data_IF_404423115219
#
_entry.id   IF_404423115219
#
_cell.length_a   1.000
_cell.length_b   1.000
_cell.length_c   1.000
_cell.angle_alpha   90.00
_cell.angle_beta   90.00
_cell.angle_gamma   90.00
#
_symmetry.space_group_name_H-M   'P 1'
#
loop_
_entity.id
_entity.type
_entity.pdbx_description
1 polymer ?
#
# COMPACT_ATOMS: atom_id res chain seq x y z
N UNK A 1 -19.64 -80.54 -3.16
CA UNK A 1 -19.28 -79.33 -2.67
C UNK A 1 -18.35 -78.65 -3.17
N UNK A 2 -18.30 -77.26 -3.54
CA UNK A 2 -17.95 -76.29 -4.23
C UNK A 2 -17.65 -75.09 -3.35
N UNK A 3 -17.09 -75.20 -2.31
CA UNK A 3 -16.57 -73.24 -1.96
C UNK A 3 -16.17 -72.45 -2.83
N UNK A 4 -17.07 -71.88 -3.38
CA UNK A 4 -16.56 -70.61 -3.82
C UNK A 4 -16.12 -69.34 -2.58
N UNK A 5 -15.27 -68.66 -3.05
CA UNK A 5 -14.66 -67.72 -2.05
C UNK A 5 -15.14 -66.97 -3.12
N UNK A 6 -15.90 -65.74 -2.07
CA UNK A 6 -16.12 -64.29 -2.62
C UNK A 6 -14.49 -63.38 -2.37
N UNK A 7 -13.68 -62.72 -3.14
CA UNK A 7 -13.00 -61.90 -2.99
C UNK A 7 -13.96 -60.52 -3.05
N UNK A 8 -13.58 -59.80 -2.11
CA UNK A 8 -14.77 -58.42 -1.87
C UNK A 8 -12.94 -57.22 -2.59
N UNK A 9 -13.29 -56.97 -3.53
CA UNK A 9 -12.23 -55.70 -3.85
C UNK A 9 -12.97 -54.18 -3.53
N UNK A 10 -12.55 -54.18 -2.03
CA UNK A 10 -12.22 -52.72 -1.74
C UNK A 10 -11.58 -51.62 -2.23
N UNK A 11 -12.78 -50.69 -2.73
CA UNK A 11 -11.87 -49.56 -3.62
C UNK A 11 -11.60 -48.77 -2.58
N UNK A 12 -10.15 -48.87 -2.08
CA UNK A 12 -9.71 -46.73 -1.36
C UNK A 12 -9.60 -45.95 -2.73
N UNK A 13 -10.51 -45.27 -2.50
CA UNK A 13 -10.44 -44.40 -2.68
C UNK A 13 -9.64 -42.96 -1.82
N UNK A 14 -8.32 -42.85 -2.13
CA UNK A 14 -7.48 -42.50 -1.42
C UNK A 14 -8.28 -40.45 -2.04
N UNK A 15 -8.41 -39.97 -0.82
CA UNK A 15 -8.94 -38.84 -1.08
C UNK A 15 -7.55 -37.98 -0.80
N UNK A 16 -6.88 -37.17 -1.91
CA UNK A 16 -5.88 -36.58 -1.81
C UNK A 16 -6.58 -34.93 -1.62
N UNK A 17 -6.34 -34.33 -0.38
CA UNK A 17 -7.01 -33.35 -0.15
C UNK A 17 -5.87 -32.16 -0.07
N UNK A 18 -5.85 -31.59 -1.92
CA UNK A 18 -4.96 -30.75 -2.25
C UNK A 18 -5.42 -29.32 -1.41
N UNK A 19 -4.83 -29.13 -0.10
CA UNK A 19 -5.13 -27.95 0.41
C UNK A 19 -3.81 -26.98 -0.31
N UNK A 20 -4.83 -26.08 -1.29
CA UNK A 20 -4.52 -24.96 -2.40
C UNK A 20 -4.53 -23.66 -1.22
N UNK A 21 -3.08 -23.49 -0.90
CA UNK A 21 -3.25 -22.68 0.27
C UNK A 21 -3.02 -21.15 -0.80
N UNK A 22 -4.07 -20.74 -1.11
CA UNK A 22 -4.41 -19.39 -1.70
C UNK A 22 -4.08 -18.47 -0.92
N UNK A 23 -2.55 -18.50 -1.15
CA UNK A 23 -2.37 -17.04 -0.80
C UNK A 23 -2.56 -15.75 -1.34
N UNK A 24 -4.15 -15.29 -0.83
CA UNK A 24 -4.29 -13.95 -0.98
C UNK A 24 -2.83 -12.71 -0.71
N UNK A 25 -1.96 -13.04 -1.58
CA UNK A 25 -0.90 -11.90 -0.60
C UNK A 25 -1.80 -10.43 -1.36
N UNK A 26 -2.54 -10.03 -0.32
CA UNK A 26 -2.77 -8.23 -0.67
C UNK A 26 -1.10 -7.59 0.08
N UNK A 27 -0.34 -7.65 -0.97
CA UNK A 27 0.88 -7.30 -0.77
C UNK A 27 0.87 -5.66 -0.82
N UNK A 28 0.46 -4.71 -0.18
CA UNK A 28 0.76 -3.64 -0.54
C UNK A 28 1.61 -2.84 -1.58
N UNK A 29 0.89 -2.51 -2.42
CA UNK A 29 2.32 -1.86 -3.63
C UNK A 29 2.13 -1.01 -3.90
N UNK A 30 3.26 -0.20 -4.50
CA UNK A 30 3.37 1.37 -5.23
C UNK A 30 2.85 1.47 -6.36
N UNK A 31 1.87 1.56 -6.29
CA UNK A 31 1.20 2.20 -7.69
C UNK A 31 1.77 3.82 -8.38
N UNK A 32 2.58 3.53 -9.43
CA UNK A 32 2.83 4.25 -10.52
C UNK A 32 1.66 5.45 -10.64
N UNK A 33 2.46 6.82 -10.99
CA UNK A 33 1.59 7.76 -11.51
C UNK A 33 2.22 7.88 -13.24
N UNK A 34 1.02 6.92 -14.00
CA UNK A 34 1.11 7.26 -15.35
C UNK A 34 0.48 8.97 -15.61
N UNK A 35 -0.21 9.35 -14.88
CA UNK A 35 -1.36 10.76 -15.34
C UNK A 35 -2.44 10.52 -14.24
N UNK A 36 -2.93 9.14 -14.27
CA UNK A 36 -3.93 8.74 -13.43
C UNK A 36 -4.53 9.83 -12.03
N UNK A 37 -3.48 10.55 -11.60
CA UNK A 37 -3.02 10.86 -10.50
C UNK A 37 -2.77 12.04 -10.63
N UNK A 38 -2.80 13.40 -9.38
CA UNK A 38 -2.11 14.62 -9.62
C UNK A 38 -0.66 14.83 -9.85
N UNK A 39 -0.25 15.74 -10.68
CA UNK A 39 1.18 15.66 -10.79
C UNK A 39 1.82 15.32 -9.50
N UNK A 40 1.74 16.11 -8.47
CA UNK A 40 2.44 16.35 -7.17
C UNK A 40 2.25 15.09 -6.87
N UNK A 41 1.64 13.86 -6.60
CA UNK A 41 1.62 12.55 -6.38
C UNK A 41 2.58 11.71 -7.26
N UNK A 42 3.76 11.30 -6.66
CA UNK A 42 4.23 10.47 -7.05
C UNK A 42 4.11 8.54 -7.39
N UNK A 43 3.64 8.08 -6.20
CA UNK A 43 3.15 6.74 -6.48
C UNK A 43 1.83 7.25 -5.31
N UNK A 44 1.07 5.98 -5.25
CA UNK A 44 -0.06 5.47 -4.51
C UNK A 44 0.15 4.16 -4.09
N UNK A 45 -0.35 4.36 -2.44
CA UNK A 45 -0.49 2.98 -2.03
C UNK A 45 -2.10 2.38 -1.21
N UNK A 46 -2.50 1.67 -1.66
CA UNK A 46 -3.82 1.47 -1.24
C UNK A 46 -3.73 0.55 0.24
N UNK A 47 -4.06 1.03 1.01
CA UNK A 47 -4.45 0.41 2.60
C UNK A 47 -5.76 0.01 2.95
N UNK A 48 -6.16 -0.45 3.69
CA UNK A 48 -7.40 -1.16 4.62
C UNK A 48 -7.73 0.19 5.02
N UNK A 49 -9.41 0.90 4.59
CA UNK A 49 -10.23 1.96 4.48
C UNK A 49 -9.31 3.27 4.00
N UNK A 50 -8.49 3.09 3.06
CA UNK A 50 -8.03 3.87 2.20
C UNK A 50 -6.96 4.27 1.32
N UNK A 51 -6.23 5.29 1.25
CA UNK A 51 -4.97 5.39 0.73
C UNK A 51 -3.97 5.82 0.72
N UNK A 52 -2.25 6.03 0.70
CA UNK A 52 -1.63 6.68 1.29
C UNK A 52 -1.05 7.69 -0.34
N UNK A 53 -0.51 8.73 0.03
CA UNK A 53 -0.39 9.25 -1.79
C UNK A 53 0.99 9.83 -0.95
N UNK A 54 1.79 9.63 -1.78
CA UNK A 54 3.42 9.68 -1.78
C UNK A 54 3.94 11.21 -2.97
N UNK A 55 3.96 11.64 -2.07
CA UNK A 55 4.60 13.20 -2.85
C UNK A 55 6.35 13.59 -2.60
N UNK A 56 7.22 14.33 -2.69
CA UNK A 56 8.04 15.11 -2.84
C UNK A 56 8.13 15.30 -0.85
N UNK A 57 9.15 14.29 -0.43
CA UNK A 57 8.82 14.99 0.83
C UNK A 57 8.27 15.03 1.85
N UNK A 58 6.78 14.36 1.03
CA UNK A 58 5.43 14.50 1.91
C UNK A 58 4.44 12.82 2.03
N UNK A 59 3.94 12.66 3.01
CA UNK A 59 2.69 11.83 2.77
C UNK A 59 1.34 12.53 3.18
N UNK A 60 0.78 11.82 1.98
CA UNK A 60 -0.62 12.04 2.20
C UNK A 60 -1.65 11.10 2.34
N UNK A 61 -1.82 11.17 3.34
CA UNK A 61 -3.04 9.55 4.03
C UNK A 61 -4.70 10.46 4.18
N UNK A 62 -4.93 9.74 3.34
CA UNK A 62 -6.44 9.70 2.88
C UNK A 62 -7.63 8.65 3.15
N UNK A 63 -8.44 8.80 4.34
CA UNK A 63 -9.24 7.31 4.79
C UNK A 63 -10.56 7.48 4.48
N UNK A 64 -11.34 6.76 4.85
CA UNK A 64 -13.06 6.89 4.65
C UNK A 64 -13.45 5.80 5.17
N UNK A 65 -14.90 6.25 5.58
CA UNK A 65 -15.60 4.65 6.43
C UNK A 65 -15.72 3.84 5.98
N UNK A 66 -15.45 3.26 5.93
CA UNK A 66 -15.49 1.23 4.88
C UNK A 66 -17.23 0.84 5.21
N UNK A 67 -17.44 0.59 6.25
CA UNK A 67 -18.81 0.50 6.64
C UNK A 67 -19.55 1.27 5.84
N UNK A 68 -19.73 2.76 5.66
CA UNK A 68 -20.27 3.32 4.75
C UNK A 68 -20.46 3.18 3.17
N UNK A 69 -18.90 2.89 2.88
CA UNK A 69 -19.03 2.13 1.41
C UNK A 69 -19.97 1.24 1.36
N UNK A 70 -19.73 -0.14 2.35
CA UNK A 70 -20.42 -1.36 2.29
C UNK A 70 -21.66 -1.41 2.23
N UNK A 71 -22.19 -0.38 3.35
CA UNK A 71 -23.90 0.37 3.24
C UNK A 71 -24.44 0.70 2.12
N UNK A 72 -23.44 1.50 1.40
CA UNK A 72 -23.83 2.65 -0.17
C UNK A 72 -23.81 1.38 -0.91
N UNK A 73 -22.77 0.28 -1.09
CA UNK A 73 -23.12 -0.79 -2.03
C UNK A 73 -24.39 -1.70 -1.85
N UNK A 74 -24.48 -1.64 -0.65
CA UNK A 74 -25.89 -3.24 -0.01
C UNK A 74 -26.95 -1.84 -0.70
N UNK A 75 -26.79 -0.72 -1.00
CA UNK A 75 -28.32 0.22 -1.56
C UNK A 75 -29.07 0.13 0.16
N UNK A 76 -28.16 0.23 1.02
CA UNK A 76 -28.65 0.51 2.83
C UNK A 76 -28.96 1.97 2.98
N UNK A 77 -27.73 2.24 2.86
CA UNK A 77 -27.86 3.81 2.92
C UNK A 77 -28.07 4.96 1.70
N UNK A 78 -28.50 6.14 2.34
CA UNK A 78 -29.21 6.54 1.56
C UNK A 78 -28.75 8.04 0.98
N UNK A 79 -27.73 8.14 1.90
CA UNK A 79 -26.70 9.35 1.89
C UNK A 79 -26.29 9.47 0.57
N UNK A 80 -26.05 10.19 0.25
CA UNK A 80 -24.59 10.81 -1.15
C UNK A 80 -23.49 10.93 -0.98
N UNK A 81 -22.59 11.36 0.49
CA UNK A 81 -21.35 11.34 1.03
C UNK A 81 -21.19 10.06 2.02
N UNK A 82 -19.81 9.79 1.99
CA UNK A 82 -19.36 9.24 3.04
C UNK A 82 -18.12 10.20 3.53
N UNK A 83 -18.20 9.52 5.02
CA UNK A 83 -17.03 10.21 5.87
C UNK A 83 -15.70 9.95 5.56
N UNK A 84 -14.83 10.79 5.43
CA UNK A 84 -13.80 11.04 5.40
C UNK A 84 -12.59 11.41 5.90
N UNK A 85 -11.38 11.46 6.00
CA UNK A 85 -10.86 11.73 6.96
C UNK A 85 -9.34 11.86 6.56
N UNK A 86 -8.20 12.97 6.00
CA UNK A 86 -7.02 13.23 5.54
C UNK A 86 -6.04 13.96 6.63
N UNK A 87 -4.89 13.31 6.42
CA UNK A 87 -3.63 14.40 7.06
C UNK A 87 -2.52 13.88 6.12
N UNK A 88 -1.91 15.06 6.89
CA UNK A 88 -0.50 14.81 6.09
C UNK A 88 0.39 14.74 6.89
N UNK A 89 2.32 13.87 6.60
CA UNK A 89 3.39 14.11 7.15
C UNK A 89 3.98 14.62 6.37
N UNK A 90 4.51 16.11 6.50
CA UNK A 90 5.94 17.19 5.63
C UNK A 90 7.37 16.82 5.98
N UNK A 91 8.44 16.23 5.20
CA UNK A 91 9.58 16.44 6.14
C UNK A 91 9.75 17.80 5.59
N UNK A 92 10.21 18.64 6.87
CA UNK A 92 10.33 19.86 6.42
C UNK A 92 11.68 20.20 5.79
N UNK A 93 12.10 21.06 5.41
CA UNK A 93 13.33 21.44 4.06
C UNK A 93 14.09 20.39 3.58
N UNK A 94 13.04 19.34 3.02
CA UNK A 94 13.76 18.23 2.44
C UNK A 94 13.67 19.11 1.16
N UNK A 95 15.04 18.27 0.03
CA UNK A 95 15.61 18.38 -1.19
C UNK A 95 14.37 18.45 -2.16
N UNK A 96 14.34 19.43 -2.59
CA UNK A 96 12.97 19.09 -3.87
C UNK A 96 13.78 18.61 -5.37
N UNK A 97 15.21 18.67 -5.16
CA UNK A 97 15.67 18.25 -6.16
C UNK A 97 16.11 16.18 -6.20
N UNK A 98 15.81 16.16 -4.62
CA UNK A 98 15.38 14.34 -4.50
C UNK A 98 15.07 13.46 -5.85
N UNK A 99 15.82 12.79 -6.50
CA UNK A 99 15.38 11.29 -6.66
C UNK A 99 14.26 10.65 -6.51
N UNK A 100 13.01 10.12 -6.86
CA UNK A 100 12.11 9.13 -6.67
C UNK A 100 12.22 8.20 -7.57
N UNK A 101 12.80 6.81 -6.95
CA UNK A 101 12.73 5.38 -7.33
C UNK A 101 11.70 4.51 -7.31
N UNK A 102 11.08 3.83 -8.19
CA UNK A 102 10.31 2.47 -7.33
C UNK A 102 10.91 1.51 -8.06
N UNK A 103 11.58 0.04 -7.41
CA UNK A 103 12.17 -0.82 -7.34
C UNK A 103 11.29 -1.76 -7.26
N UNK A 104 11.47 -3.32 -7.51
CA UNK A 104 10.82 -4.41 -7.82
C UNK A 104 9.28 -4.54 -8.05
N UNK A 105 9.21 -4.56 -9.59
CA UNK A 105 8.21 -4.58 -10.32
C UNK A 105 7.70 -5.64 -10.14
N UNK A 106 5.98 -5.18 -10.00
CA UNK A 106 5.38 -6.48 -9.55
C UNK A 106 5.12 -7.03 -11.59
N UNK A 107 4.60 -8.44 -11.95
CA UNK A 107 3.63 -8.69 -12.87
C UNK A 107 2.31 -7.84 -13.10
N UNK A 108 1.43 -7.52 -11.96
CA UNK A 108 0.32 -7.40 -11.91
C UNK A 108 0.60 -5.31 -12.48
N UNK A 109 -0.89 -5.17 -13.01
CA UNK A 109 -1.29 -3.46 -13.86
C UNK A 109 -2.38 -3.37 -13.72
N UNK A 110 -2.64 -2.39 -14.07
CA UNK A 110 -4.09 -1.61 -14.07
C UNK A 110 -4.30 -1.05 -15.34
N UNK A 111 -5.01 -1.14 -16.22
CA UNK A 111 -5.70 0.25 -17.08
C UNK A 111 -6.91 1.63 -16.13
N UNK A 112 -7.03 2.29 -16.28
CA UNK A 112 -7.62 3.61 -16.00
C UNK A 112 -8.31 3.77 -17.01
N UNK A 113 -9.84 3.66 -17.53
CA UNK A 113 -10.63 4.40 -18.46
C UNK A 113 -11.88 5.35 -18.08
N UNK A 114 -11.83 6.47 -18.16
CA UNK A 114 -13.17 6.81 -18.40
C UNK A 114 -13.01 8.14 -19.06
N UNK A 115 -14.62 8.67 -19.21
CA UNK A 115 -14.66 9.99 -20.28
C UNK A 115 -13.98 10.82 -20.53
N UNK A 116 -12.78 11.04 -19.91
CA UNK A 116 -11.70 12.23 -19.33
C UNK A 116 -10.01 12.08 -19.41
N UNK A 117 -9.80 10.21 -19.41
CA UNK A 117 -8.68 9.75 -18.91
C UNK A 117 -8.58 8.21 -19.43
N UNK A 118 -7.72 8.09 -20.26
CA UNK A 118 -7.50 6.78 -20.66
C UNK A 118 -6.04 6.80 -20.71
N UNK A 119 -5.05 5.35 -19.51
CA UNK A 119 -4.30 5.25 -19.12
C UNK A 119 -3.95 4.35 -19.16
N UNK A 120 -2.86 3.28 -19.77
CA UNK A 120 -2.71 2.18 -19.57
C UNK A 120 -1.58 1.66 -19.33
N UNK A 121 -1.26 0.11 -18.64
CA UNK A 121 0.03 -0.59 -18.06
C UNK A 121 0.43 0.14 -16.89
N UNK A 122 -0.20 0.58 -16.24
CA UNK A 122 -0.19 1.41 -14.85
C UNK A 122 0.48 0.42 -13.58
N UNK A 123 1.72 0.32 -13.30
CA UNK A 123 2.17 -0.94 -12.55
C UNK A 123 2.75 -0.46 -11.35
N UNK A 124 2.54 -1.67 -10.90
CA UNK A 124 3.24 -1.65 -9.59
C UNK A 124 4.59 -2.54 -8.98
N UNK A 125 5.06 -2.04 -7.86
CA UNK A 125 6.21 -2.14 -7.33
C UNK A 125 6.28 -2.09 -6.09
N UNK A 126 7.19 -3.12 -5.16
CA UNK A 126 7.10 -3.38 -3.63
C UNK A 126 8.05 -2.52 -3.00
N UNK A 127 9.00 -1.46 -3.49
CA UNK A 127 9.72 -0.46 -2.97
C UNK A 127 9.78 1.03 -3.85
N UNK A 128 9.70 1.86 -2.77
CA UNK A 128 9.96 3.32 -3.42
C UNK A 128 11.16 3.99 -2.54
N UNK A 129 12.09 4.41 -3.03
CA UNK A 129 13.61 5.04 -2.53
C UNK A 129 13.08 6.70 -3.16
N UNK A 130 13.67 7.34 -2.36
CA UNK A 130 13.88 9.05 -2.91
C UNK A 130 15.25 9.55 -1.81
N UNK A 131 16.47 9.15 -3.09
CA UNK A 131 17.54 9.38 -2.65
C UNK A 131 17.65 11.15 -2.18
N UNK A 132 18.39 11.27 -0.89
CA UNK A 132 19.11 12.80 -0.32
C UNK A 132 17.56 13.42 -0.50
N UNK A 133 16.72 13.08 0.04
CA UNK A 133 15.37 13.55 0.82
C UNK A 133 16.10 14.41 2.02
N UNK A 134 17.27 14.91 2.44
CA UNK A 134 18.27 15.62 3.15
C UNK A 134 19.60 15.47 2.71
N UNK A 135 20.24 16.18 2.52
CA UNK A 135 21.87 16.07 2.08
C UNK A 135 22.66 14.72 3.21
N UNK A 136 22.54 13.69 2.25
CA UNK A 136 23.20 12.54 3.16
C UNK A 136 22.26 11.64 3.38
N UNK A 137 20.90 11.98 3.26
CA UNK A 137 19.88 10.81 4.44
C UNK A 137 19.45 10.59 3.05
N UNK A 138 18.65 9.19 2.57
CA UNK A 138 17.83 8.63 1.92
C UNK A 138 16.60 8.37 2.63
N UNK A 139 15.43 8.61 1.91
CA UNK A 139 14.02 7.58 2.60
C UNK A 139 13.63 6.20 1.49
N UNK A 140 13.67 5.68 2.28
CA UNK A 140 13.17 3.48 1.44
C UNK A 140 11.74 3.73 1.99
N UNK A 141 10.66 3.75 1.60
CA UNK A 141 9.29 3.06 2.03
C UNK A 141 9.24 1.68 1.32
N UNK A 142 8.76 0.84 2.29
CA UNK A 142 8.83 -0.57 1.75
C UNK A 142 7.75 -1.30 2.78
N UNK A 143 7.04 -2.29 2.06
CA UNK A 143 6.33 -3.71 2.94
C UNK A 143 6.82 -4.64 3.80
N UNK A 144 6.40 -4.65 4.84
CA UNK A 144 7.02 -6.03 5.96
C UNK A 144 6.38 -5.81 7.36
N UNK A 145 5.82 -6.83 7.43
CA UNK A 145 4.79 -7.73 8.14
C UNK A 145 3.59 -7.04 8.18
N UNK A 146 3.02 -7.28 7.00
CA UNK A 146 1.56 -6.59 6.71
C UNK A 146 1.65 -5.25 7.25
N UNK A 147 2.71 -4.18 7.19
CA UNK A 147 2.40 -3.14 7.38
C UNK A 147 3.64 -2.22 6.43
N UNK A 148 3.14 -0.95 5.82
CA UNK A 148 3.67 0.52 5.12
C UNK A 148 4.83 0.60 6.06
N UNK A 149 6.17 0.50 6.03
CA UNK A 149 7.13 0.88 6.99
C UNK A 149 8.13 2.09 5.80
N UNK A 150 8.94 3.14 6.91
CA UNK A 150 9.74 4.01 6.27
C UNK A 150 11.04 4.00 6.92
N UNK A 151 12.14 3.61 5.84
CA UNK A 151 12.99 3.88 6.82
C UNK A 151 14.12 5.44 6.71
N UNK A 152 14.90 6.06 7.40
CA UNK A 152 15.79 6.93 6.78
C UNK A 152 17.21 6.91 7.11
N UNK A 153 17.45 6.77 5.79
CA UNK A 153 18.96 5.77 5.89
C UNK A 153 19.86 6.98 5.65
N UNK A 154 20.67 6.90 7.26
CA UNK A 154 21.54 8.42 7.40
C UNK A 154 23.00 7.67 6.60
N UNK A 155 23.97 8.77 5.66
CA UNK A 155 24.90 8.27 5.19
C UNK A 155 26.16 8.69 6.24
N UNK A 156 27.55 8.61 6.33
CA UNK A 156 28.89 9.32 7.12
C UNK A 156 28.61 10.34 6.29
N UNK A 157 28.89 10.86 7.85
CA UNK A 157 29.20 12.47 7.64
C UNK A 157 27.70 13.37 7.53
N UNK A 158 26.75 12.74 7.59
CA UNK A 158 25.55 13.64 7.45
C UNK A 158 24.75 14.18 8.49
N UNK A 159 24.08 15.09 8.77
CA UNK A 159 23.76 15.74 10.08
C UNK A 159 22.36 15.03 10.06
N UNK A 160 22.10 14.24 11.30
CA UNK A 160 20.50 13.63 11.60
C UNK A 160 19.29 14.62 12.03
N UNK A 161 20.23 15.80 12.78
CA UNK A 161 19.14 17.15 12.78
C UNK A 161 18.55 17.62 12.25
N UNK A 162 18.71 17.57 10.52
CA UNK A 162 17.94 17.94 9.64
C UNK A 162 16.52 17.40 9.78
N UNK A 163 16.51 16.04 10.10
CA UNK A 163 15.11 15.04 9.81
C UNK A 163 14.06 15.96 11.16
N UNK A 164 13.28 16.79 10.34
CA UNK A 164 12.22 17.28 11.20
C UNK A 164 10.78 17.11 9.98
N UNK A 165 9.65 16.30 10.92
CA UNK A 165 8.50 15.56 10.33
C UNK A 165 7.15 16.76 11.20
N UNK A 166 6.56 17.38 10.04
CA UNK A 166 5.40 18.29 10.44
C UNK A 166 4.20 17.10 10.05
N UNK A 167 3.23 17.46 11.25
CA UNK A 167 2.06 16.70 10.93
C UNK A 167 0.86 17.90 10.33
N UNK A 168 -0.13 17.35 9.50
CA UNK A 168 -1.31 18.57 9.59
C UNK A 168 -2.24 17.78 9.20
N UNK A 169 -3.72 18.53 9.51
CA UNK A 169 -5.09 17.77 9.61
C UNK A 169 -5.37 16.31 10.24
N UNK A 170 -4.36 16.31 11.49
CA UNK A 170 -4.93 15.07 12.33
C UNK A 170 -5.81 16.08 12.99
N UNK A 171 -6.47 15.49 14.39
CA UNK A 171 -7.40 15.66 15.36
C UNK A 171 -6.73 15.88 16.38
N UNK A 172 -6.02 15.01 16.51
CA UNK A 172 -5.00 15.23 17.89
C UNK A 172 -3.74 14.53 17.63
N UNK A 173 -2.71 15.16 17.82
CA UNK A 173 -1.40 14.79 18.32
C UNK A 173 -0.60 14.40 19.66
N UNK A 174 -0.09 13.14 20.50
CA UNK A 174 0.00 13.25 21.48
C UNK A 174 1.95 12.38 21.59
N UNK A 175 2.27 12.68 22.63
CA UNK A 175 3.84 12.00 22.58
C UNK A 175 3.57 10.76 24.02
N UNK A 176 3.86 9.34 23.70
CA UNK A 176 3.57 8.38 24.65
C UNK A 176 4.44 8.14 24.63
N UNK A 177 5.50 7.44 25.94
CA UNK A 177 6.80 7.16 26.05
C UNK A 177 8.14 7.61 24.70
N UNK A 178 7.84 8.81 24.84
CA UNK A 178 8.74 9.23 23.81
C UNK A 178 8.38 8.81 21.84
N UNK A 179 7.62 8.15 21.86
CA UNK A 179 6.88 7.87 20.70
C UNK A 179 5.53 8.13 20.49
N UNK A 180 5.39 8.90 18.82
CA UNK A 180 4.46 9.34 18.50
C UNK A 180 3.27 8.77 18.15
#
# INVERSE_FOLDING_TARGET
MKNTREISLGLLTLFISISLNSFSQSQFQFQENKGQLPNSVFSKVKVPGGSIFIEKGKFLYSFYNSKQVQEKHDLIRKEDWIDAHSFSAKFLNSLGSSEIKLSEKSNYFENFYTSKMQVDDVRFYKELEQKNIYQGIDLKIYYSENNLKYDLIIHPNSNERQIRIKYAGQDNIFLKNKNL
#
